data_IF_110896179240
#
_entry.id   IF_110896179240
#
_cell.length_a   1.000
_cell.length_b   1.000
_cell.length_c   1.000
_cell.angle_alpha   90.00
_cell.angle_beta   90.00
_cell.angle_gamma   90.00
#
_symmetry.space_group_name_H-M   'P 1'
#
loop_
_entity.id
_entity.type
_entity.pdbx_description
1 polymer ?
#
# COMPACT_ATOMS: atom_id res chain seq x y z
N UNK A 1 -21.48 7.92 -4.13
CA UNK A 1 -22.08 6.96 -5.14
C UNK A 1 -21.70 5.44 -4.51
N UNK A 2 -21.12 4.94 -4.06
CA UNK A 2 -21.19 3.36 -3.45
C UNK A 2 -22.16 3.12 -2.85
N UNK A 3 -23.07 4.20 -1.88
CA UNK A 3 -24.11 3.72 -1.48
C UNK A 3 -25.68 3.71 -2.43
N UNK A 4 -25.41 4.14 -3.48
CA UNK A 4 -26.46 4.24 -4.57
C UNK A 4 -25.89 3.10 -5.78
N UNK A 5 -24.77 2.71 -5.77
CA UNK A 5 -24.42 1.82 -6.83
C UNK A 5 -24.79 0.19 -6.31
N UNK A 6 -24.78 0.32 -4.41
CA UNK A 6 -25.46 -0.99 -3.61
C UNK A 6 -26.72 -0.94 -3.79
N UNK A 7 -27.90 -0.13 -4.55
CA UNK A 7 -29.14 -0.37 -4.36
C UNK A 7 -29.47 -0.33 -5.63
N UNK A 8 -29.04 -0.32 -6.63
CA UNK A 8 -28.96 -1.10 -8.10
C UNK A 8 -28.27 -2.10 -8.20
N UNK A 9 -27.59 -2.83 -7.32
CA UNK A 9 -27.33 -4.60 -7.67
C UNK A 9 -25.73 -4.57 -7.75
N UNK A 10 -24.81 -3.33 -6.84
CA UNK A 10 -23.67 -3.53 -6.92
C UNK A 10 -23.18 -4.56 -5.55
N UNK A 11 -22.59 -5.29 -6.20
CA UNK A 11 -21.81 -6.30 -4.98
C UNK A 11 -20.52 -5.76 -4.60
N UNK A 12 -19.91 -5.39 -3.19
CA UNK A 12 -19.03 -5.30 -2.95
C UNK A 12 -17.91 -6.66 -2.49
N UNK A 13 -16.57 -6.84 -2.17
CA UNK A 13 -15.88 -7.75 -1.97
C UNK A 13 -16.16 -7.99 -0.53
N UNK A 14 -15.99 -9.46 0.26
CA UNK A 14 -15.85 -9.87 1.65
C UNK A 14 -14.40 -8.76 2.66
N UNK A 15 -13.49 -8.57 1.38
CA UNK A 15 -12.26 -8.04 1.68
C UNK A 15 -11.80 -6.71 0.83
N UNK A 16 -11.37 -6.22 1.74
CA UNK A 16 -10.62 -5.00 0.21
C UNK A 16 -9.67 -5.92 -0.75
N UNK A 17 -9.13 -5.33 -1.75
CA UNK A 17 -8.58 -5.85 -2.79
C UNK A 17 -6.93 -5.20 -2.62
N UNK A 18 -7.13 -3.42 -2.44
CA UNK A 18 -6.10 -3.08 -1.96
C UNK A 18 -6.60 -1.80 -1.12
N UNK A 19 -5.92 -1.60 -0.18
CA UNK A 19 -6.22 -0.67 1.09
C UNK A 19 -7.18 -0.97 1.95
N UNK A 20 -8.19 0.41 1.92
CA UNK A 20 -9.03 0.41 2.96
C UNK A 20 -11.13 -0.29 2.38
N UNK A 21 -10.70 0.44 0.77
CA UNK A 21 -12.22 0.38 0.69
C UNK A 21 -12.23 -1.63 -0.16
N UNK A 22 -13.44 -1.92 0.22
CA UNK A 22 -13.88 -3.47 -0.14
C UNK A 22 -14.67 -3.52 -1.41
N UNK A 23 -15.19 -2.04 -2.16
CA UNK A 23 -16.05 -1.99 -3.35
C UNK A 23 -14.48 -1.12 -4.14
N UNK A 24 -13.65 -1.11 -4.03
CA UNK A 24 -12.68 -0.33 -4.88
C UNK A 24 -12.35 -1.46 -5.92
N UNK A 25 -12.03 -1.38 -6.85
CA UNK A 25 -10.61 -2.18 -8.04
C UNK A 25 -11.23 -3.80 -7.86
N UNK A 26 -12.32 -4.30 -7.14
CA UNK A 26 -12.72 -5.42 -6.89
C UNK A 26 -12.33 -6.84 -8.03
N UNK A 27 -12.27 -6.31 -9.60
CA UNK A 27 -12.45 -7.27 -10.70
C UNK A 27 -11.15 -6.74 -10.82
N UNK A 28 -10.21 -5.66 -10.07
CA UNK A 28 -8.78 -6.18 -10.95
C UNK A 28 -8.02 -7.13 -10.08
N UNK A 29 -7.10 -8.22 -10.48
CA UNK A 29 -6.28 -9.58 -10.27
C UNK A 29 -5.67 -9.13 -9.26
N UNK A 30 -4.41 -8.29 -9.72
CA UNK A 30 -3.09 -7.67 -9.24
C UNK A 30 -2.33 -6.64 -9.37
N UNK A 31 -2.36 -6.02 -11.20
CA UNK A 31 -2.03 -4.36 -11.21
C UNK A 31 -2.59 -3.21 -10.30
N UNK A 32 -3.52 -3.65 -9.65
CA UNK A 32 -3.53 -2.26 -9.00
C UNK A 32 -3.03 -2.30 -7.85
N UNK A 33 -3.12 -3.42 -7.20
CA UNK A 33 -1.82 -3.77 -5.72
C UNK A 33 -0.71 -3.35 -6.09
N UNK A 34 -0.05 -3.64 -7.22
CA UNK A 34 1.32 -2.79 -7.76
C UNK A 34 1.67 -1.44 -7.90
N UNK A 35 0.46 -1.48 -8.60
CA UNK A 35 0.68 0.26 -8.88
C UNK A 35 0.78 0.85 -7.79
N UNK A 36 0.07 0.50 -6.73
CA UNK A 36 -0.31 1.45 -5.36
C UNK A 36 1.06 1.01 -4.77
N UNK A 37 1.58 -0.13 -4.30
CA UNK A 37 2.50 -0.38 -4.00
C UNK A 37 4.05 -0.30 -4.18
N UNK A 38 4.16 0.75 -5.31
CA UNK A 38 5.04 1.45 -5.98
C UNK A 38 5.26 2.93 -5.26
N UNK A 39 4.04 3.13 -4.30
CA UNK A 39 3.95 4.62 -3.83
C UNK A 39 5.26 4.35 -2.73
N UNK A 40 5.66 3.04 -2.01
CA UNK A 40 5.93 2.77 -0.94
C UNK A 40 7.44 3.57 -1.29
N UNK A 41 7.94 3.15 -2.72
CA UNK A 41 9.65 3.54 -2.91
C UNK A 41 9.74 4.97 -3.00
N UNK A 42 8.40 5.39 -3.61
CA UNK A 42 8.26 6.89 -3.90
C UNK A 42 8.47 8.27 -2.97
N UNK A 43 7.25 7.24 -1.86
CA UNK A 43 6.61 8.34 -1.19
C UNK A 43 6.66 7.95 0.70
N UNK A 44 6.77 6.11 0.47
CA UNK A 44 7.04 6.15 2.02
C UNK A 44 5.65 5.73 2.68
N UNK A 45 4.62 5.46 2.07
CA UNK A 45 3.37 4.83 2.26
C UNK A 45 2.49 4.17 1.23
N UNK A 46 1.19 3.64 1.44
CA UNK A 46 0.95 2.29 0.47
C UNK A 46 -1.17 3.07 0.09
N UNK A 47 -1.56 2.03 -0.53
CA UNK A 47 -2.66 2.67 -0.65
C UNK A 47 -3.98 2.57 0.72
N UNK A 48 -3.84 1.90 1.51
CA UNK A 48 -4.15 1.90 3.01
C UNK A 48 -4.35 3.68 3.48
N UNK A 49 -3.25 4.28 3.56
CA UNK A 49 -2.82 5.63 3.93
C UNK A 49 -3.36 6.89 3.20
N UNK A 50 -3.55 6.55 1.83
CA UNK A 50 -3.97 7.36 0.90
C UNK A 50 -5.69 7.41 1.43
N UNK A 51 -6.17 6.41 1.23
CA UNK A 51 -7.26 6.04 1.62
C UNK A 51 -7.79 6.72 3.29
N UNK A 52 -7.08 6.11 4.27
CA UNK A 52 -7.37 6.76 5.65
C UNK A 52 -7.23 8.22 5.89
N UNK A 53 -6.18 8.56 4.83
CA UNK A 53 -6.18 10.31 4.79
C UNK A 53 -7.75 11.03 4.06
N UNK A 54 -8.46 9.70 3.22
CA UNK A 54 -9.24 10.95 2.73
C UNK A 54 -10.53 10.27 3.48
N UNK A 55 -10.51 9.53 4.46
CA UNK A 55 -11.49 9.35 5.54
C UNK A 55 -11.14 10.67 6.46
N UNK A 56 -10.02 10.72 7.24
CA UNK A 56 -9.87 11.74 7.55
C UNK A 56 -10.54 13.58 6.89
N UNK A 57 -10.02 13.33 5.49
CA UNK A 57 -10.61 14.72 5.57
C UNK A 57 -11.72 14.94 5.60
N UNK A 58 -12.94 13.72 5.14
CA UNK A 58 -14.27 14.24 5.38
C UNK A 58 -14.53 13.77 6.85
N UNK A 59 -14.21 14.02 7.89
CA UNK A 59 -14.32 14.09 9.04
C UNK A 59 -15.02 12.56 9.48
N UNK A 60 -14.74 11.65 8.72
CA UNK A 60 -15.20 10.48 9.07
C UNK A 60 -14.53 8.74 10.10
N UNK A 61 -13.24 9.50 9.76
CA UNK A 61 -12.14 9.05 11.04
C UNK A 61 -10.94 10.23 11.10
N UNK A 62 -10.87 9.93 12.81
CA UNK A 62 -9.66 10.65 13.69
C UNK A 62 -8.44 10.28 12.76
N UNK A 63 -7.32 11.26 13.18
CA UNK A 63 -5.47 10.98 12.62
C UNK A 63 -5.57 9.48 13.70
N UNK A 64 -5.98 9.34 15.10
CA UNK A 64 -5.27 8.69 16.05
C UNK A 64 -5.41 6.94 15.56
N UNK A 65 -7.53 7.06 15.11
CA UNK A 65 -7.68 5.75 14.97
C UNK A 65 -7.45 5.14 13.64
N UNK A 66 -7.07 5.97 12.69
CA UNK A 66 -6.06 5.58 10.98
C UNK A 66 -4.80 5.03 11.59
N UNK A 67 -3.70 5.93 12.35
CA UNK A 67 -2.19 5.35 12.92
C UNK A 67 -3.15 3.78 13.65
N UNK A 68 -3.53 3.58 14.29
CA UNK A 68 -4.37 2.04 14.99
C UNK A 68 -4.52 1.21 14.16
N UNK A 69 -5.16 1.87 13.39
CA UNK A 69 -5.15 0.68 11.77
C UNK A 69 -3.78 -0.08 11.54
N UNK A 70 -3.22 1.19 10.67
CA UNK A 70 -2.04 1.08 10.17
C UNK A 70 -1.47 0.06 10.89
N UNK A 71 -0.61 0.78 12.35
CA UNK A 71 -0.01 -0.41 13.04
C UNK A 71 -0.86 -1.68 13.51
N UNK A 72 -1.57 -2.12 13.22
CA UNK A 72 -2.53 -3.46 13.70
C UNK A 72 -2.23 -4.39 12.05
N UNK A 73 -2.06 -3.43 10.99
CA UNK A 73 -1.78 -4.30 9.80
C UNK A 73 -0.34 -4.19 9.70
N UNK A 74 0.88 -3.52 9.64
CA UNK A 74 2.17 -3.55 10.00
C UNK A 74 2.20 -3.38 8.11
N UNK A 75 3.61 -4.06 8.07
CA UNK A 75 3.90 -4.27 6.87
C UNK A 75 3.04 -4.75 5.13
N UNK A 76 2.39 -3.88 4.68
CA UNK A 76 1.50 -4.34 3.89
C UNK A 76 2.78 -5.18 2.23
N UNK A 77 3.23 -5.84 2.16
CA UNK A 77 4.09 -6.50 1.03
C UNK A 77 3.02 -7.76 0.51
N UNK A 78 3.03 -6.85 -1.20
CA UNK A 78 2.06 -8.39 -1.37
C UNK A 78 2.73 -9.38 -2.66
N UNK A 79 3.34 -10.27 -1.89
CA UNK A 79 4.48 -11.22 -2.54
C UNK A 79 3.03 -11.95 -3.71
N UNK A 80 2.25 -12.16 -2.80
CA UNK A 80 1.29 -12.50 -4.20
C UNK A 80 0.68 -12.00 -5.45
N UNK A 81 0.28 -10.99 -5.43
CA UNK A 81 0.26 -10.03 -6.74
C UNK A 81 1.75 -9.78 -7.26
N UNK A 82 2.86 -10.03 -6.48
CA UNK A 82 3.89 -9.31 -6.70
C UNK A 82 4.54 -11.02 -7.86
N UNK A 83 4.51 -11.45 -7.28
CA UNK A 83 4.21 -12.94 -8.26
C UNK A 83 3.42 -13.52 -9.66
N UNK A 84 2.46 -13.11 -9.16
CA UNK A 84 1.35 -13.05 -10.43
C UNK A 84 1.87 -11.82 -11.50
N UNK A 85 2.31 -10.79 -10.70
CA UNK A 85 2.71 -9.52 -11.94
C UNK A 85 4.07 -10.27 -12.91
N UNK A 86 5.32 -10.93 -11.76
CA UNK A 86 6.03 -11.05 -12.49
C UNK A 86 6.24 -12.17 -13.41
N UNK A 87 5.44 -13.32 -12.98
CA UNK A 87 4.89 -14.48 -14.39
C UNK A 87 4.43 -14.00 -15.59
N UNK A 88 3.52 -13.13 -15.20
CA UNK A 88 2.23 -11.88 -16.40
C UNK A 88 3.68 -11.29 -17.56
N UNK A 89 4.75 -10.79 -16.64
CA UNK A 89 5.87 -10.14 -17.51
C UNK A 89 7.15 -11.09 -18.03
N UNK A 90 7.06 -12.09 -17.15
CA UNK A 90 8.48 -13.14 -17.57
C UNK A 90 9.51 -12.47 -16.93
N UNK A 91 9.08 -11.89 -15.90
CA UNK A 91 10.46 -11.70 -15.15
C UNK A 91 10.58 -12.21 -13.83
N UNK A 92 11.62 -12.18 -13.11
CA UNK A 92 12.06 -13.09 -12.09
C UNK A 92 11.64 -11.73 -10.69
N UNK A 93 11.27 -12.32 -9.54
CA UNK A 93 10.85 -11.39 -8.54
C UNK A 93 12.67 -10.10 -8.07
N UNK A 94 13.78 -10.91 -8.45
CA UNK A 94 14.98 -9.92 -8.42
C UNK A 94 14.86 -8.90 -9.05
N UNK A 95 14.20 -9.17 -10.50
CA UNK A 95 14.27 -8.12 -11.24
C UNK A 95 13.32 -6.60 -11.13
N UNK A 96 12.17 -7.56 -10.77
CA UNK A 96 10.78 -6.83 -9.87
C UNK A 96 11.44 -5.86 -9.35
N UNK A 97 12.17 -6.29 -7.65
CA UNK A 97 12.88 -5.45 -6.97
C UNK A 97 13.79 -4.66 -7.54
N UNK A 98 14.55 -5.04 -8.36
CA UNK A 98 15.60 -4.38 -8.68
C UNK A 98 14.96 -2.77 -9.29
N UNK A 99 14.05 -3.09 -10.19
CA UNK A 99 13.49 -1.93 -10.93
C UNK A 99 12.93 -1.47 -10.29
N UNK A 100 11.94 -1.83 -9.01
CA UNK A 100 11.33 -1.18 -7.75
C UNK A 100 12.41 0.10 -7.11
N UNK A 101 13.15 -0.82 -6.73
CA UNK A 101 14.47 -0.10 -5.70
C UNK A 101 15.13 1.33 -6.56
N UNK A 102 14.88 1.18 -8.19
CA UNK A 102 15.21 2.33 -9.10
C UNK A 102 14.81 3.63 -8.13
N UNK A 103 13.40 3.22 -8.47
CA UNK A 103 12.28 4.43 -7.78
C UNK A 103 12.42 5.08 -6.66
N UNK A 104 13.24 4.80 -5.98
CA UNK A 104 12.77 5.04 -4.31
C UNK A 104 13.41 6.03 -4.37
N UNK A 105 12.69 7.24 -3.54
CA UNK A 105 13.26 8.69 -3.30
C UNK A 105 14.13 8.70 -1.89
N UNK A 106 15.55 9.04 -2.37
CA UNK A 106 16.34 9.43 -1.34
C UNK A 106 16.66 10.64 -0.59
N UNK A 107 15.54 11.48 -0.90
CA UNK A 107 15.01 12.79 -0.09
C UNK A 107 13.84 12.26 0.83
N UNK A 108 13.23 11.13 0.76
CA UNK A 108 12.25 10.67 1.67
C UNK A 108 13.09 9.42 3.22
N UNK A 109 13.81 8.37 1.99
CA UNK A 109 14.56 7.46 2.38
C UNK A 109 15.95 7.46 2.51
N UNK A 110 16.67 7.02 3.50
CA UNK A 110 18.03 6.68 4.35
C UNK A 110 18.21 5.29 4.29
N UNK A 111 19.50 5.17 4.33
CA UNK A 111 20.15 3.78 4.91
C UNK A 111 20.69 4.05 6.39
N UNK A 112 20.16 2.71 7.06
CA UNK A 112 20.87 3.11 8.13
C UNK A 112 22.67 2.28 8.08
N UNK A 113 22.70 2.24 9.20
CA UNK A 113 24.37 1.40 9.26
C UNK A 113 24.55 -0.19 8.96
N UNK A 114 23.05 -0.72 9.60
CA UNK A 114 22.93 -2.00 8.99
C UNK A 114 22.83 -2.59 7.49
N UNK A 115 22.31 -1.32 6.34
CA UNK A 115 22.28 -0.93 5.21
C UNK A 115 20.60 -0.81 5.00
N UNK A 116 19.49 -1.17 5.98
CA UNK A 116 18.15 -0.98 5.92
C UNK A 116 18.19 0.30 5.40
N UNK A 117 16.81 0.43 4.60
CA UNK A 117 15.86 1.48 4.25
C UNK A 117 15.01 1.80 5.47
N UNK A 118 15.36 3.30 5.81
CA UNK A 118 14.22 3.48 6.72
C UNK A 118 13.78 5.12 6.29
N UNK A 119 12.77 5.69 6.76
CA UNK A 119 12.19 7.03 6.51
C UNK A 119 12.55 7.68 7.77
N UNK A 120 13.38 9.05 8.41
CA UNK A 120 13.33 9.61 9.38
C UNK A 120 11.67 10.55 9.76
N UNK A 121 11.70 10.46 10.78
CA UNK A 121 10.90 10.96 11.98
C UNK A 121 9.57 9.98 11.05
N UNK A 122 9.56 9.13 11.09
CA UNK A 122 8.63 7.73 10.06
C UNK A 122 7.05 7.97 11.38
N UNK A 123 6.11 7.96 10.88
CA UNK A 123 4.54 8.20 11.49
C UNK A 123 4.15 6.55 12.43
N UNK A 124 5.27 6.11 12.98
CA UNK A 124 5.17 4.95 13.53
C UNK A 124 6.57 4.69 14.08
N UNK A 125 6.47 5.05 15.41
CA UNK A 125 8.05 5.30 16.46
C UNK A 125 8.48 3.69 16.32
N UNK A 126 7.81 2.53 16.60
CA UNK A 126 8.42 1.06 16.50
C UNK A 126 8.66 0.82 15.11
N UNK A 127 8.48 1.38 13.94
CA UNK A 127 8.71 0.38 12.34
C UNK A 127 9.66 -0.36 12.43
N UNK A 128 9.05 -1.92 11.86
CA UNK A 128 10.16 -2.91 11.82
C UNK A 128 10.82 -2.33 10.32
N UNK A 129 11.88 -2.07 10.27
CA UNK A 129 12.58 -2.04 9.08
C UNK A 129 12.59 -3.13 8.38
N UNK A 130 12.62 -3.92 7.31
CA UNK A 130 12.85 -4.89 6.50
C UNK A 130 13.47 -3.94 4.90
N UNK A 131 14.78 -4.97 4.53
CA UNK A 131 15.31 -4.80 3.14
C UNK A 131 14.59 -5.17 2.19
#
# INVERSE_FOLDING_TARGET
TYKISKKHGFTSAKKPKTGFYNYADIDDSFLITIHHWMKWYKFGFTRLWDNLSIEIRNGRMTRSNAIEIIKGIGNENPEREIGLFCNYLNISKDEFFNIASRFRNHNIWSKNSRGDWYIKDFLIDNWIWTN
#
